data_IF_965846230763
#
_entry.id   IF_965846230763
#
_cell.length_a   1.000
_cell.length_b   1.000
_cell.length_c   1.000
_cell.angle_alpha   90.00
_cell.angle_beta   90.00
_cell.angle_gamma   90.00
#
_symmetry.space_group_name_H-M   'P 1'
#
loop_
_entity.id
_entity.type
_entity.pdbx_description
1 polymer ?
#
# COMPACT_ATOMS: atom_id res chain seq x y z
N UNK A 1 -1.49 -10.94 1.09
CA UNK A 1 -2.77 -11.16 0.02
C UNK A 1 -3.92 -10.58 0.47
N UNK A 2 -4.41 -11.09 1.57
CA UNK A 2 -5.43 -10.70 2.47
C UNK A 2 -5.41 -9.34 2.84
N UNK A 3 -4.81 -8.77 3.14
CA UNK A 3 -4.51 -7.42 3.95
C UNK A 3 -4.98 -6.31 3.19
N UNK A 4 -4.33 -6.34 1.77
CA UNK A 4 -5.66 -4.78 0.45
C UNK A 4 -6.34 -5.37 0.66
N UNK A 5 -7.21 -6.30 0.39
CA UNK A 5 -8.39 -6.83 0.32
C UNK A 5 -9.26 -6.49 1.16
N UNK A 6 -8.69 -6.59 2.91
CA UNK A 6 -9.47 -6.13 3.86
C UNK A 6 -9.76 -4.67 3.66
N UNK A 7 -8.36 -3.99 3.20
CA UNK A 7 -8.40 -2.32 3.49
C UNK A 7 -9.66 -2.11 1.82
N UNK A 8 -9.29 -2.66 1.19
CA UNK A 8 -10.29 -1.96 -0.17
C UNK A 8 -11.81 -2.22 0.15
N UNK A 9 -12.02 -3.41 0.85
CA UNK A 9 -13.56 -3.61 1.36
C UNK A 9 -14.13 -2.93 2.41
N UNK A 10 -13.64 -2.32 3.44
CA UNK A 10 -13.21 -1.47 4.33
C UNK A 10 -13.66 -0.22 4.04
N UNK A 11 -12.82 0.37 3.10
CA UNK A 11 -12.92 1.53 2.44
C UNK A 11 -14.11 2.04 1.17
N UNK A 12 -14.75 0.95 1.13
CA UNK A 12 -15.82 1.53 0.24
C UNK A 12 -16.98 1.46 0.74
N UNK A 13 -17.02 0.54 2.19
CA UNK A 13 -17.85 0.71 3.30
C UNK A 13 -18.01 1.86 4.06
N UNK A 14 -17.04 2.19 4.42
CA UNK A 14 -16.31 3.94 4.60
C UNK A 14 -16.59 4.55 3.57
N UNK A 15 -16.88 4.84 2.72
CA UNK A 15 -16.78 5.64 1.08
C UNK A 15 -17.87 5.94 1.14
N UNK A 16 -19.35 4.83 0.66
CA UNK A 16 -20.64 4.26 0.98
C UNK A 16 -21.55 5.15 1.91
N UNK A 17 -21.02 4.54 3.38
CA UNK A 17 -22.11 4.57 4.26
C UNK A 17 -21.75 5.39 5.57
N UNK A 18 -20.09 5.18 6.00
CA UNK A 18 -19.39 5.65 7.17
C UNK A 18 -19.30 7.19 6.79
N UNK A 19 -18.46 7.68 6.11
CA UNK A 19 -18.56 9.08 5.87
C UNK A 19 -20.05 10.20 6.16
N UNK A 20 -21.32 9.69 5.38
CA UNK A 20 -22.04 10.46 5.56
C UNK A 20 -23.00 10.61 6.99
N UNK A 21 -22.42 9.74 8.10
CA UNK A 21 -22.86 9.86 9.60
C UNK A 21 -22.04 10.59 10.05
N UNK A 22 -20.79 11.51 10.03
CA UNK A 22 -19.71 12.34 10.18
C UNK A 22 -19.85 13.84 9.68
N UNK A 23 -20.14 14.51 10.34
CA UNK A 23 -19.46 16.27 10.38
C UNK A 23 -18.21 15.96 9.14
N UNK A 24 -18.28 17.00 8.02
CA UNK A 24 -16.73 16.63 6.93
C UNK A 24 -15.66 17.04 7.55
N UNK A 25 -15.68 18.00 8.74
CA UNK A 25 -14.18 18.20 9.21
C UNK A 25 -13.58 16.99 9.75
N UNK A 26 -14.14 15.62 10.58
CA UNK A 26 -13.46 14.51 11.14
C UNK A 26 -13.15 13.56 9.84
N UNK A 27 -13.08 13.82 8.56
CA UNK A 27 -12.35 13.66 7.29
C UNK A 27 -12.51 11.97 7.56
N UNK A 28 -13.72 11.45 7.37
CA UNK A 28 -13.48 10.13 8.19
C UNK A 28 -12.92 9.13 7.19
N UNK A 29 -12.84 8.99 5.54
CA UNK A 29 -12.55 8.79 5.09
C UNK A 29 -11.06 8.19 5.17
N UNK A 30 -9.99 9.63 4.94
CA UNK A 30 -8.65 9.59 5.19
C UNK A 30 -8.24 9.21 6.03
N UNK A 31 -8.76 9.42 7.35
CA UNK A 31 -8.52 9.11 8.81
C UNK A 31 -8.28 7.35 8.40
N UNK A 32 -9.35 6.81 7.93
CA UNK A 32 -9.31 5.02 7.78
C UNK A 32 -8.25 4.74 6.79
N UNK A 33 -7.88 5.56 5.85
CA UNK A 33 -7.06 5.44 5.13
C UNK A 33 -5.61 5.50 5.38
N UNK A 34 -5.63 6.69 5.82
CA UNK A 34 -4.19 6.66 6.97
C UNK A 34 -3.45 5.58 7.38
N UNK A 35 -4.83 5.31 8.36
CA UNK A 35 -4.53 3.70 9.69
C UNK A 35 -4.10 2.68 9.16
N UNK A 36 -4.74 2.82 8.01
CA UNK A 36 -4.33 1.58 6.81
C UNK A 36 -3.01 1.97 6.15
N UNK A 37 -2.75 2.53 5.63
CA UNK A 37 -1.64 3.32 5.02
C UNK A 37 -0.10 2.91 5.68
N UNK A 38 -0.21 3.63 7.05
CA UNK A 38 0.37 3.27 7.63
C UNK A 38 1.25 2.26 8.72
N UNK A 39 0.14 1.33 8.89
CA UNK A 39 0.16 0.03 8.78
C UNK A 39 0.96 -0.67 8.40
N UNK A 40 0.50 -1.04 6.32
CA UNK A 40 0.98 -1.17 5.81
C UNK A 40 2.80 -0.96 5.24
N UNK A 41 2.57 0.60 6.04
CA UNK A 41 4.05 0.92 5.63
C UNK A 41 5.07 0.25 6.54
N UNK A 42 4.47 0.33 8.02
CA UNK A 42 5.12 -0.49 8.99
C UNK A 42 5.62 -1.40 8.78
N UNK A 43 4.54 -2.53 8.41
CA UNK A 43 5.32 -4.17 7.84
C UNK A 43 5.53 -3.96 6.98
N UNK A 44 5.89 -3.24 5.69
CA UNK A 44 6.55 -3.46 4.49
C UNK A 44 8.20 -2.94 5.44
N UNK A 45 8.51 -1.98 5.79
CA UNK A 45 9.54 -1.27 6.88
C UNK A 45 10.16 -2.66 7.16
N UNK A 46 9.24 -3.13 7.80
CA UNK A 46 9.84 -4.61 9.35
C UNK A 46 10.48 -5.83 8.04
N UNK A 47 9.03 -6.08 7.13
CA UNK A 47 10.19 -6.72 6.04
C UNK A 47 10.90 -7.10 5.22
N UNK A 48 11.35 -5.29 4.98
CA UNK A 48 12.74 -5.16 4.38
C UNK A 48 14.28 -5.20 4.94
N UNK A 49 13.65 -4.75 6.34
CA UNK A 49 14.39 -4.69 7.42
C UNK A 49 15.04 -6.59 7.97
N UNK A 50 14.40 -7.41 7.55
CA UNK A 50 14.28 -8.62 7.55
C UNK A 50 15.26 -9.22 6.40
N UNK A 51 16.11 -10.25 6.87
CA UNK A 51 17.27 -10.49 5.95
C UNK A 51 16.19 -11.46 4.78
N UNK A 52 15.63 -10.78 3.46
CA UNK A 52 14.99 -11.05 2.41
C UNK A 52 15.33 -12.24 0.98
N UNK A 53 15.25 -13.60 1.12
CA UNK A 53 15.73 -13.90 0.14
C UNK A 53 15.06 -13.12 -1.29
N UNK A 54 15.62 -13.52 -2.21
CA UNK A 54 15.51 -13.07 -3.84
C UNK A 54 13.82 -12.67 -4.20
N UNK A 55 13.25 -14.05 -3.98
CA UNK A 55 12.20 -13.88 -4.59
C UNK A 55 10.90 -12.91 -3.51
N UNK A 56 10.95 -13.08 -1.94
CA UNK A 56 10.37 -12.57 -1.09
C UNK A 56 10.87 -10.62 -1.44
N UNK A 57 11.94 -10.56 -2.15
CA UNK A 57 12.23 -9.29 -2.58
C UNK A 57 11.46 -8.58 -3.82
N UNK A 58 11.12 -9.90 -4.88
CA UNK A 58 10.44 -9.44 -5.91
C UNK A 58 8.79 -9.37 -5.80
N UNK A 59 8.57 -9.44 -4.33
CA UNK A 59 7.11 -9.95 -3.85
C UNK A 59 6.69 -8.88 -3.25
N UNK A 60 7.56 -8.33 -2.13
CA UNK A 60 7.21 -7.18 -1.54
C UNK A 60 7.51 -6.06 -2.45
N UNK A 61 8.37 -5.91 -3.52
CA UNK A 61 8.47 -4.86 -4.03
C UNK A 61 7.12 -4.83 -5.33
N UNK A 62 6.19 -5.90 -5.60
CA UNK A 62 5.64 -6.20 -6.55
C UNK A 62 4.55 -5.72 -5.75
N UNK A 63 4.33 -5.76 -4.22
CA UNK A 63 3.03 -5.52 -3.67
C UNK A 63 3.21 -3.98 -3.70
N UNK A 64 4.05 -3.36 -2.83
CA UNK A 64 4.03 -2.16 -2.77
C UNK A 64 4.00 -1.14 -3.95
N UNK A 65 4.52 -1.25 -4.98
CA UNK A 65 4.63 -0.77 -6.23
C UNK A 65 3.56 -0.93 -7.63
N UNK A 66 2.94 -1.74 -7.33
CA UNK A 66 2.13 -2.46 -7.85
C UNK A 66 0.58 -3.03 -7.75
N UNK A 67 0.75 -4.02 -7.11
CA UNK A 67 -0.41 -4.89 -6.44
C UNK A 67 -1.92 -4.28 -5.81
N UNK A 68 -0.57 -3.53 -5.01
CA UNK A 68 -1.55 -3.02 -3.53
C UNK A 68 -2.26 -1.90 -4.38
N UNK A 69 -1.65 -0.65 -4.95
CA UNK A 69 -1.92 0.29 -5.38
C UNK A 69 -2.67 0.12 -6.67
N UNK A 70 -2.55 -0.50 -7.45
CA UNK A 70 -3.95 -1.07 -8.42
C UNK A 70 -5.08 -1.70 -8.33
N UNK A 71 -4.83 -2.42 -7.66
CA UNK A 71 -6.09 -2.81 -6.89
C UNK A 71 -7.07 -2.12 -6.43
N UNK A 72 -6.95 -1.51 -5.36
CA UNK A 72 -7.21 -0.11 -4.83
C UNK A 72 -8.08 0.65 -6.20
N UNK A 73 -7.27 1.17 -7.13
CA UNK A 73 -7.68 2.20 -7.97
C UNK A 73 -8.77 1.79 -9.19
N UNK A 74 -9.32 0.13 -8.71
CA UNK A 74 -9.83 -0.47 -9.94
C UNK A 74 -11.00 -0.52 -9.57
N UNK A 75 -11.53 0.35 -8.46
CA UNK A 75 -12.94 0.76 -8.26
C UNK A 75 -12.93 2.32 -7.84
N UNK A 76 -13.70 2.68 -8.97
CA UNK A 76 -14.21 4.46 -9.10
C UNK A 76 -14.26 5.19 -8.07
N UNK A 77 -15.33 5.18 -7.13
CA UNK A 77 -15.40 5.87 -6.08
C UNK A 77 -13.99 5.40 -5.09
N UNK A 78 -13.35 4.64 -5.16
CA UNK A 78 -12.03 4.36 -4.13
C UNK A 78 -10.80 5.45 -4.69
N UNK A 79 -11.03 5.16 -5.99
CA UNK A 79 -9.83 5.92 -6.42
C UNK A 79 -10.24 7.39 -6.43
N UNK A 80 -11.49 8.10 -6.70
CA UNK A 80 -11.65 9.61 -6.57
C UNK A 80 -11.56 9.87 -5.21
N UNK A 81 -11.60 9.22 -3.67
CA UNK A 81 -11.48 9.74 -2.52
C UNK A 81 -10.15 9.09 -2.36
N UNK A 82 -8.99 8.78 -2.89
CA UNK A 82 -7.59 8.10 -2.39
C UNK A 82 -7.30 9.34 -3.40
N UNK A 83 -7.76 9.72 -4.46
CA UNK A 83 -6.58 11.20 -4.56
C UNK A 83 -6.87 11.75 -3.70
N UNK A 84 -8.18 12.38 -3.09
CA UNK A 84 -7.86 13.71 -2.33
C UNK A 84 -7.02 13.27 -1.08
N UNK A 85 -7.03 11.68 -0.73
CA UNK A 85 -6.06 11.66 0.67
C UNK A 85 -4.72 12.03 0.11
N UNK A 86 -4.40 11.33 -1.13
CA UNK A 86 -2.90 11.76 -1.03
C UNK A 86 -1.49 10.90 -0.54
N UNK A 87 -2.30 9.53 -0.66
CA UNK A 87 -1.53 8.58 0.35
C UNK A 87 0.37 7.81 0.04
N UNK A 88 0.99 8.34 0.94
CA UNK A 88 2.68 8.34 0.05
C UNK A 88 3.22 6.91 -0.29
N UNK A 89 4.32 6.82 -0.17
CA UNK A 89 5.11 5.30 -0.73
C UNK A 89 4.92 4.98 1.01
N UNK A 90 4.60 3.49 0.80
CA UNK A 90 4.76 2.75 1.78
C UNK A 90 6.20 2.30 1.54
N UNK A 91 7.03 2.26 1.96
CA UNK A 91 8.57 2.20 1.62
C UNK A 91 9.30 3.45 1.58
N UNK A 92 9.85 4.07 2.11
CA UNK A 92 11.49 4.70 1.84
C UNK A 92 11.86 4.64 0.81
N UNK A 93 12.24 6.08 0.13
CA UNK A 93 13.32 6.11 -1.11
C UNK A 93 13.94 5.58 -1.00
N UNK A 94 14.86 5.65 -0.05
CA UNK A 94 16.03 4.88 0.31
C UNK A 94 15.97 3.29 -0.07
N UNK A 95 15.15 2.83 0.75
CA UNK A 95 15.21 1.52 1.02
C UNK A 95 14.40 0.74 -0.14
N UNK A 96 13.72 1.15 -0.59
CA UNK A 96 13.16 0.85 -2.09
C UNK A 96 14.01 0.67 -3.43
N UNK A 97 14.93 2.03 -3.17
CA UNK A 97 16.00 1.68 -3.95
C UNK A 97 16.92 0.71 -3.75
N UNK A 98 17.12 0.27 -2.61
CA UNK A 98 18.14 -1.00 -2.42
C UNK A 98 17.47 -2.17 -2.46
N UNK A 99 16.71 -2.43 -2.07
CA UNK A 99 15.88 -3.20 -2.77
C UNK A 99 15.47 -3.80 -4.41
N UNK A 100 15.07 -2.44 -4.78
CA UNK A 100 15.35 -3.16 -6.22
C UNK A 100 16.65 -2.74 -6.70
N UNK A 101 17.56 -2.69 -6.49
CA UNK A 101 19.24 -2.88 -7.01
C UNK A 101 19.32 -4.59 -6.56
N UNK A 102 19.38 -4.79 -5.13
CA UNK A 102 19.45 -6.58 -4.50
C UNK A 102 18.21 -7.08 -5.50
N UNK A 103 17.41 -7.05 -5.95
CA UNK A 103 16.49 -8.05 -7.00
C UNK A 103 17.38 -7.83 -8.31
N UNK A 104 17.71 -7.12 -9.23
CA UNK A 104 18.33 -6.25 -9.97
C UNK A 104 19.61 -7.83 -10.17
N UNK A 105 20.15 -7.09 -8.89
CA UNK A 105 21.73 -7.76 -8.95
C UNK A 105 21.75 -9.53 -8.88
N UNK A 106 20.29 -9.74 -8.58
CA UNK A 106 20.39 -11.40 -8.33
C UNK A 106 19.24 -11.99 -9.62
N UNK A 107 18.95 -11.10 -10.47
CA UNK A 107 18.28 -11.56 -11.17
C UNK A 107 19.77 -11.42 -12.82
N UNK A 108 20.56 -10.68 -12.49
CA UNK A 108 21.43 -10.95 -13.16
C UNK A 108 22.60 -11.91 -13.23
N UNK A 109 22.68 -12.51 -12.46
CA UNK A 109 22.98 -13.77 -11.85
C UNK A 109 22.48 -14.91 -12.02
N UNK A 110 21.32 -15.08 -12.37
CA UNK A 110 20.24 -15.92 -13.01
C UNK A 110 20.32 -16.07 -14.55
N UNK A 111 20.47 -15.54 -15.16
CA UNK A 111 20.58 -15.19 -17.07
C UNK A 111 22.25 -15.98 -16.82
#
# INVERSE_FOLDING_TARGET
>A
LHMGKTMKEDLTVVAKYIKQLYPPEFNVFSTYADLYHNYFASQAKKSAECHLEDKDIYLLLSWVHNLYPKDMRKDQLLAEELEKVQLGSLLPSSLSKELEKKYLESEEVRI
#
